data_IF_484843887541
#
_entry.id   IF_484843887541
#
_cell.length_a   1.000
_cell.length_b   1.000
_cell.length_c   1.000
_cell.angle_alpha   90.00
_cell.angle_beta   90.00
_cell.angle_gamma   90.00
#
_symmetry.space_group_name_H-M   'P 1'
#
loop_
_entity.id
_entity.type
_entity.pdbx_description
1 polymer ?
#
# COMPACT_ATOMS: atom_id res chain seq x y z
N UNK A 1 -15.87 -0.42 22.78
CA UNK A 1 -14.62 -0.66 23.41
C UNK A 1 -13.47 0.14 23.84
N UNK A 2 -14.09 0.63 25.11
CA UNK A 2 -12.31 1.39 25.41
C UNK A 2 -11.00 1.49 24.88
N UNK A 3 -10.73 2.73 24.62
CA UNK A 3 -9.03 3.25 23.92
C UNK A 3 -8.34 3.22 25.53
N UNK A 4 -7.70 1.99 25.68
CA UNK A 4 -6.70 1.29 26.21
C UNK A 4 -5.64 2.36 25.02
N UNK A 5 -4.58 2.79 25.38
CA UNK A 5 -3.47 3.02 24.75
C UNK A 5 -2.83 1.55 24.44
N UNK A 6 -2.09 1.17 22.86
CA UNK A 6 -2.11 -0.24 22.75
C UNK A 6 -0.53 0.04 23.39
N UNK A 7 -0.30 -1.48 23.83
CA UNK A 7 1.09 -1.21 24.54
C UNK A 7 2.28 -1.03 23.30
N UNK A 8 3.26 -0.58 23.67
CA UNK A 8 4.44 -0.61 22.70
C UNK A 8 4.55 -1.98 21.92
N UNK A 9 4.53 -2.99 22.31
CA UNK A 9 4.38 -4.34 21.93
C UNK A 9 3.71 -4.22 20.54
N UNK A 10 1.94 -3.90 21.05
CA UNK A 10 0.89 -3.75 19.94
C UNK A 10 1.09 -3.16 18.73
N UNK A 11 1.61 -1.70 18.84
CA UNK A 11 2.04 -0.48 17.99
C UNK A 11 3.00 -1.34 17.19
N UNK A 12 3.84 -1.97 17.70
CA UNK A 12 5.35 -2.02 16.48
C UNK A 12 4.96 -3.75 15.78
N UNK A 13 3.98 -4.55 16.52
CA UNK A 13 3.63 -5.66 15.77
C UNK A 13 1.96 -4.63 14.18
N UNK A 14 2.00 -4.18 14.80
CA UNK A 14 0.95 -3.23 14.08
C UNK A 14 1.69 -2.57 12.72
N UNK A 15 2.90 -2.04 12.99
CA UNK A 15 3.54 -1.14 12.04
C UNK A 15 3.99 -2.55 11.46
N UNK A 16 4.80 -3.60 11.68
CA UNK A 16 5.28 -5.01 11.34
C UNK A 16 4.23 -5.08 9.91
N UNK A 17 2.92 -5.48 10.74
CA UNK A 17 1.99 -5.32 9.68
C UNK A 17 1.75 -4.93 8.10
N UNK A 18 1.72 -3.17 9.07
CA UNK A 18 1.05 -2.54 7.75
C UNK A 18 2.27 -2.47 6.80
N UNK A 19 3.41 -2.43 7.23
CA UNK A 19 4.67 -2.17 6.67
C UNK A 19 5.06 -4.00 5.83
N UNK A 20 3.92 -4.68 6.11
CA UNK A 20 4.28 -6.29 5.14
C UNK A 20 3.05 -6.11 4.22
N UNK A 21 2.15 -5.48 4.34
CA UNK A 21 0.95 -5.08 3.49
C UNK A 21 1.63 -3.97 2.45
N UNK A 22 2.50 -2.76 3.00
CA UNK A 22 2.63 -1.92 2.07
C UNK A 22 3.40 -2.62 0.79
N UNK A 23 4.25 -3.18 1.49
CA UNK A 23 5.65 -4.16 0.83
C UNK A 23 4.69 -5.11 -0.31
N UNK A 24 3.67 -5.65 0.43
CA UNK A 24 2.78 -6.54 -0.89
C UNK A 24 1.85 -5.52 -2.06
N UNK A 25 1.72 -4.54 -1.67
CA UNK A 25 0.62 -3.52 -2.53
C UNK A 25 1.51 -2.69 -3.22
N UNK A 26 2.73 -2.42 -3.22
CA UNK A 26 3.54 -2.04 -3.79
C UNK A 26 4.55 -2.80 -4.94
N UNK A 27 4.76 -4.25 -4.37
CA UNK A 27 5.18 -5.21 -5.38
C UNK A 27 4.28 -5.36 -6.27
N UNK A 28 3.00 -5.53 -6.15
CA UNK A 28 1.57 -5.52 -6.91
C UNK A 28 1.66 -4.57 -8.11
N UNK A 29 1.99 -3.47 -7.52
CA UNK A 29 1.79 -2.24 -8.46
C UNK A 29 2.75 -2.06 -9.72
N UNK A 30 4.19 -2.65 -8.80
CA UNK A 30 5.16 -2.71 -10.15
C UNK A 30 4.87 -3.61 -11.00
N UNK A 31 4.60 -5.25 -10.23
CA UNK A 31 4.10 -6.49 -11.57
C UNK A 31 3.01 -5.84 -12.37
N UNK A 32 1.80 -4.45 -12.17
CA UNK A 32 1.20 -4.06 -12.73
C UNK A 32 1.39 -3.24 -13.88
N UNK A 33 2.30 -2.11 -13.56
CA UNK A 33 2.93 -0.96 -14.21
C UNK A 33 3.45 -2.00 -15.32
N UNK A 34 4.40 -3.12 -15.09
CA UNK A 34 5.46 -3.36 -16.25
C UNK A 34 4.39 -4.67 -17.27
N UNK A 35 3.63 -5.30 -16.69
CA UNK A 35 2.70 -5.90 -17.52
C UNK A 35 1.60 -4.74 -18.24
N UNK A 36 1.53 -3.55 -18.37
CA UNK A 36 0.73 -2.23 -18.72
C UNK A 36 2.00 -2.07 -19.76
N UNK A 37 3.33 -1.82 -19.40
CA UNK A 37 4.37 -1.05 -19.87
C UNK A 37 4.63 -2.66 -21.31
N UNK A 38 4.21 -3.40 -21.05
CA UNK A 38 4.76 -4.67 -21.68
C UNK A 38 3.22 -4.77 -22.97
N UNK A 39 2.50 -4.39 -22.51
CA UNK A 39 1.62 -4.13 -23.47
C UNK A 39 1.42 -3.27 -24.42
N UNK A 40 1.72 -1.88 -23.56
CA UNK A 40 1.65 -1.23 -24.52
C UNK A 40 2.94 -0.99 -25.64
N UNK A 41 3.68 -1.69 -25.57
CA UNK A 41 4.97 -1.54 -26.73
C UNK A 41 4.77 -3.01 -27.82
N UNK A 42 3.60 -4.42 -26.99
CA UNK A 42 3.13 -5.20 -28.03
C UNK A 42 1.65 -4.42 -28.78
N UNK A 43 1.06 -3.43 -28.43
CA UNK A 43 -0.16 -3.04 -29.26
C UNK A 43 0.40 -1.83 -30.18
N UNK A 44 1.64 -1.50 -30.35
CA UNK A 44 1.90 -1.09 -31.52
C UNK A 44 1.83 -1.50 -32.91
N UNK A 45 1.42 -3.02 -32.45
CA UNK A 45 1.25 -4.18 -34.23
C UNK A 45 0.15 -4.28 -33.92
N UNK A 46 -1.07 -4.38 -33.32
CA UNK A 46 -2.32 -5.04 -33.56
C UNK A 46 -3.58 -4.81 -32.51
N UNK A 47 -4.59 -4.50 -32.57
CA UNK A 47 -5.24 -3.34 -32.48
C UNK A 47 -6.95 -3.54 -31.23
N UNK A 48 -7.92 -4.33 -31.55
CA UNK A 48 -8.39 -4.63 -31.18
C UNK A 48 -9.05 -5.45 -29.42
N UNK A 49 -8.11 -6.23 -28.93
CA UNK A 49 -8.31 -7.41 -27.72
C UNK A 49 -7.51 -6.89 -26.90
N UNK A 50 -6.59 -5.35 -26.63
CA UNK A 50 -5.75 -5.35 -25.64
C UNK A 50 -6.23 -4.08 -25.21
N UNK A 51 -7.13 -3.52 -25.49
CA UNK A 51 -7.83 -2.13 -24.61
C UNK A 51 -8.54 -2.25 -23.22
N UNK A 52 -9.40 -3.82 -23.64
CA UNK A 52 -9.97 -4.33 -21.93
C UNK A 52 -9.14 -5.05 -21.38
N UNK A 53 -8.17 -5.33 -21.54
CA UNK A 53 -7.10 -6.26 -20.55
C UNK A 53 -6.52 -4.90 -20.04
N UNK A 54 -5.95 -3.97 -20.74
CA UNK A 54 -5.17 -2.59 -20.52
C UNK A 54 -5.71 -1.93 -19.67
N UNK A 55 -7.45 -1.52 -19.56
CA UNK A 55 -8.17 -1.20 -18.65
C UNK A 55 -8.48 -1.60 -17.07
N UNK A 56 -8.28 -2.88 -17.55
CA UNK A 56 -8.43 -3.73 -16.29
C UNK A 56 -7.24 -3.81 -15.54
N UNK A 57 -5.86 -3.71 -15.98
CA UNK A 57 -4.78 -3.91 -15.04
C UNK A 57 -4.65 -2.15 -14.74
N UNK A 58 -4.76 -0.87 -15.49
CA UNK A 58 -5.01 0.41 -15.25
C UNK A 58 -5.96 0.96 -13.87
N UNK A 59 -7.05 -0.10 -13.94
CA UNK A 59 -7.90 -0.10 -12.55
C UNK A 59 -7.60 -0.32 -11.69
N UNK A 60 -6.69 -1.74 -11.54
CA UNK A 60 -5.87 -2.55 -10.88
C UNK A 60 -4.61 -1.77 -10.23
N UNK A 61 -4.07 -1.36 -10.78
CA UNK A 61 -3.35 -0.41 -10.64
C UNK A 61 -3.72 0.94 -9.53
N UNK A 62 -4.68 1.72 -10.00
CA UNK A 62 -5.14 2.67 -9.25
C UNK A 62 -5.78 2.31 -8.05
N UNK A 63 -6.39 0.84 -7.67
CA UNK A 63 -6.61 -0.24 -6.50
C UNK A 63 -5.67 0.36 -5.69
N UNK A 64 -4.60 -0.54 -5.96
CA UNK A 64 -2.98 -0.58 -5.65
C UNK A 64 -2.81 0.84 -5.00
N UNK A 65 -2.74 2.07 -5.54
CA UNK A 65 -2.21 3.04 -5.44
C UNK A 65 -3.11 4.03 -4.66
N UNK A 66 -4.13 3.34 -3.93
CA UNK A 66 -5.49 3.81 -2.88
C UNK A 66 -5.29 3.14 -2.15
N UNK A 67 -4.58 2.02 -2.51
CA UNK A 67 -4.38 1.00 -0.67
C UNK A 67 -2.87 1.36 -0.63
N UNK A 68 -2.05 1.90 -0.90
CA UNK A 68 -0.58 2.05 -0.49
C UNK A 68 -1.38 3.49 0.77
N UNK A 69 -1.96 4.46 -0.02
CA UNK A 69 -2.35 5.42 0.27
C UNK A 69 -3.22 5.18 1.78
N UNK A 70 -3.66 4.50 1.63
CA UNK A 70 -4.46 3.79 3.16
C UNK A 70 -3.55 3.67 4.31
N UNK A 71 -2.83 2.59 3.88
CA UNK A 71 -1.69 2.05 4.28
C UNK A 71 -0.62 3.05 5.10
N UNK A 72 -0.38 4.11 4.23
CA UNK A 72 0.69 4.83 4.94
C UNK A 72 0.10 6.23 5.92
N UNK A 73 -1.52 6.28 5.67
CA UNK A 73 -2.23 7.12 6.61
C UNK A 73 -2.07 6.12 7.87
N UNK A 74 -2.47 4.92 7.69
CA UNK A 74 -2.53 3.91 8.82
C UNK A 74 -0.95 4.06 9.82
N UNK A 75 -0.24 4.00 8.65
CA UNK A 75 1.53 3.88 9.21
C UNK A 75 1.83 5.29 9.98
N UNK A 76 1.46 6.65 9.69
CA UNK A 76 1.72 7.46 10.11
C UNK A 76 1.11 7.83 11.53
N UNK A 77 0.12 6.99 11.60
CA UNK A 77 -1.11 7.23 13.05
C UNK A 77 -0.15 6.32 13.65
N UNK A 78 -0.12 5.23 13.34
CA UNK A 78 0.95 4.28 14.58
C UNK A 78 2.52 5.04 14.68
N UNK A 79 3.06 5.58 13.81
CA UNK A 79 4.05 6.79 14.15
C UNK A 79 3.60 7.43 15.03
N UNK A 80 3.07 8.38 15.09
CA UNK A 80 1.86 9.16 15.98
C UNK A 80 1.78 8.72 17.40
N UNK A 81 1.50 7.80 17.54
CA UNK A 81 0.92 6.84 19.01
C UNK A 81 2.25 6.00 19.63
N UNK A 82 3.10 5.79 18.68
CA UNK A 82 4.66 5.43 19.18
C UNK A 82 5.46 6.58 19.71
N UNK A 83 5.36 7.68 19.10
CA UNK A 83 5.95 9.11 19.64
C UNK A 83 5.56 9.41 21.19
N UNK A 84 4.20 9.41 20.99
CA UNK A 84 3.30 9.51 22.22
C UNK A 84 3.68 8.86 23.23
N UNK A 85 3.72 7.58 23.39
CA UNK A 85 3.90 6.25 23.98
C UNK A 85 5.66 6.82 24.99
N UNK A 86 6.43 7.10 24.16
CA UNK A 86 7.91 6.69 23.89
C UNK A 86 8.54 8.81 24.42
N UNK A 87 7.52 9.47 24.53
CA UNK A 87 7.66 11.05 24.89
C UNK A 87 7.06 11.13 26.33
N UNK A 88 6.23 10.38 26.60
CA UNK A 88 5.09 9.84 27.77
C UNK A 88 5.95 8.93 29.12
N UNK A 89 6.73 8.47 28.72
CA UNK A 89 7.39 7.39 30.04
C UNK A 89 8.88 8.11 30.13
N UNK A 90 8.89 9.61 29.60
CA UNK A 90 10.43 10.61 29.93
C UNK A 90 10.23 11.71 31.05
N UNK A 91 8.85 11.32 31.54
CA UNK A 91 8.78 11.92 32.86
C UNK A 91 8.35 11.66 33.94
#
# INVERSE_FOLDING_TARGET
>A
MTDQPGTLQTILMDRLAVTQKLSAATAEHLRLSQAICGMEVLEMGEIEQADADMQRQRSAVAECEATIAALERDMAKLDQELDALTRGDAT
#
